data_IF_263772799894
#
_entry.id   IF_263772799894
#
_cell.length_a   1.000
_cell.length_b   1.000
_cell.length_c   1.000
_cell.angle_alpha   90.00
_cell.angle_beta   90.00
_cell.angle_gamma   90.00
#
_symmetry.space_group_name_H-M   'P 1'
#
loop_
_entity.id
_entity.type
_entity.pdbx_description
1 polymer ?
#
# COMPACT_ATOMS: atom_id res chain seq x y z
N UNK A 1 -29.97 -23.26 -9.65
CA UNK A 1 -28.89 -22.84 -10.95
C UNK A 1 -28.13 -21.87 -10.03
N UNK A 2 -26.92 -21.78 -10.11
CA UNK A 2 -25.39 -21.41 -8.89
C UNK A 2 -25.09 -20.60 -10.43
N UNK A 3 -24.97 -19.34 -10.08
CA UNK A 3 -23.89 -18.17 -10.87
C UNK A 3 -22.33 -17.81 -10.03
N UNK A 4 -21.58 -17.65 -10.43
CA UNK A 4 -20.25 -17.56 -10.04
C UNK A 4 -20.10 -16.07 -10.73
N UNK A 5 -20.05 -15.53 -9.43
CA UNK A 5 -19.28 -14.07 -9.82
C UNK A 5 -18.07 -13.72 -8.83
N UNK A 6 -16.99 -13.23 -9.85
CA UNK A 6 -15.80 -12.85 -9.44
C UNK A 6 -15.30 -11.37 -9.36
N UNK A 7 -14.78 -10.99 -8.18
CA UNK A 7 -14.93 -9.94 -8.02
C UNK A 7 -13.50 -9.63 -7.50
N UNK A 8 -11.85 -8.22 -8.35
CA UNK A 8 -11.02 -8.09 -8.12
C UNK A 8 -10.97 -7.26 -6.87
N UNK A 9 -10.12 -7.24 -5.83
CA UNK A 9 -9.79 -6.52 -5.00
C UNK A 9 -8.56 -5.67 -5.51
N UNK A 10 -9.02 -4.27 -5.30
CA UNK A 10 -7.61 -3.66 -5.86
C UNK A 10 -6.63 -3.53 -4.93
N UNK A 11 -5.37 -3.34 -5.25
CA UNK A 11 -4.39 -2.82 -4.25
C UNK A 11 -4.62 -2.01 -3.15
N UNK A 12 -4.70 -0.79 -3.65
CA UNK A 12 -5.55 0.34 -2.81
C UNK A 12 -6.64 0.50 -2.76
N UNK A 13 -7.69 -0.37 -2.63
CA UNK A 13 -8.93 -0.90 -2.81
C UNK A 13 -9.75 0.18 -1.15
N UNK A 14 -8.44 0.30 -0.20
CA UNK A 14 -9.31 1.39 0.57
C UNK A 14 -8.72 2.87 0.16
N UNK A 15 -8.64 3.41 -0.44
CA UNK A 15 -8.42 4.59 -1.09
C UNK A 15 -9.55 5.06 -1.64
N UNK A 16 -10.12 6.34 -1.46
CA UNK A 16 -11.32 6.81 -2.45
C UNK A 16 -11.25 7.90 -2.78
N UNK A 17 -12.29 8.24 -3.99
CA UNK A 17 -11.64 9.89 -4.40
C UNK A 17 -11.80 10.54 -4.06
N UNK A 18 -11.46 11.58 -3.78
CA UNK A 18 -11.49 12.99 -3.42
C UNK A 18 -11.21 14.24 -4.22
N UNK A 19 -11.68 15.41 -4.14
CA UNK A 19 -11.32 16.93 -4.43
C UNK A 19 -10.26 17.10 -4.14
N UNK A 20 -9.88 17.40 -2.55
CA UNK A 20 -9.22 18.21 -1.94
C UNK A 20 -8.01 17.61 -1.95
N UNK A 21 -6.63 18.35 -2.08
CA UNK A 21 -5.81 17.40 -1.42
C UNK A 21 -4.53 18.61 -1.03
N UNK A 22 -4.39 18.05 0.43
CA UNK A 22 -3.48 19.20 1.24
C UNK A 22 -1.52 18.59 0.68
N UNK A 23 -1.42 19.68 0.38
CA UNK A 23 -0.34 20.16 -0.47
C UNK A 23 1.07 20.25 1.01
N UNK A 24 0.32 20.51 1.96
CA UNK A 24 1.13 20.69 3.10
C UNK A 24 1.74 19.77 4.39
N UNK A 25 0.79 19.08 3.64
CA UNK A 25 1.41 17.08 4.54
C UNK A 25 3.02 16.99 3.62
N UNK A 26 3.49 15.96 4.28
CA UNK A 26 5.42 15.71 4.22
C UNK A 26 4.86 14.56 3.16
N UNK A 27 5.25 14.72 1.85
CA UNK A 27 4.74 13.95 0.63
C UNK A 27 5.95 12.94 0.35
N UNK A 28 5.85 11.85 0.63
CA UNK A 28 6.92 10.74 -0.56
C UNK A 28 6.32 11.01 -1.55
N UNK A 29 7.26 10.99 -2.64
CA UNK A 29 7.05 11.02 -4.02
C UNK A 29 7.76 9.83 -4.80
N UNK A 30 7.20 9.26 -5.70
CA UNK A 30 7.78 8.47 -6.76
C UNK A 30 7.14 9.28 -8.79
N UNK A 31 8.20 9.57 -8.96
CA UNK A 31 8.48 9.50 -10.44
C UNK A 31 8.98 9.33 -11.51
N UNK A 32 8.10 8.59 -12.33
CA UNK A 32 8.27 7.60 -13.65
C UNK A 32 8.54 8.58 -14.83
N UNK A 33 9.09 8.16 -15.30
CA UNK A 33 9.75 8.63 -17.14
C UNK A 33 10.38 8.16 -18.02
N UNK A 34 9.84 7.99 -19.05
CA UNK A 34 9.82 6.93 -20.26
C UNK A 34 8.90 7.24 -21.44
N UNK A 35 9.30 6.25 -22.57
CA UNK A 35 8.43 6.21 -23.25
C UNK A 35 6.89 5.76 -23.01
N UNK A 36 5.75 6.22 -22.47
CA UNK A 36 4.86 5.83 -22.45
C UNK A 36 3.69 6.83 -22.47
N UNK A 37 2.37 6.08 -23.24
CA UNK A 37 1.30 7.15 -23.76
C UNK A 37 0.33 7.70 -22.39
N UNK A 38 -0.68 8.70 -21.88
CA UNK A 38 -1.26 8.81 -21.24
C UNK A 38 -2.15 7.55 -20.65
N UNK A 39 -2.67 6.89 -22.27
CA UNK A 39 -3.91 5.54 -21.74
C UNK A 39 -3.17 5.02 -20.75
N UNK A 40 -1.79 4.62 -21.33
CA UNK A 40 -0.96 3.45 -20.16
C UNK A 40 -0.50 4.05 -19.30
N UNK A 41 -0.18 5.48 -18.66
CA UNK A 41 -0.45 6.11 -17.14
C UNK A 41 -1.61 5.69 -16.58
N UNK A 42 -2.98 5.68 -17.20
CA UNK A 42 -4.13 5.91 -16.98
C UNK A 42 -4.64 4.44 -16.25
N UNK A 43 -4.08 3.57 -17.22
CA UNK A 43 -4.15 1.80 -17.18
C UNK A 43 -3.52 1.28 -15.82
N UNK A 44 -2.51 2.07 -15.64
CA UNK A 44 -1.41 1.74 -14.59
C UNK A 44 -2.28 2.20 -12.85
N UNK A 45 -2.88 3.67 -13.12
CA UNK A 45 -3.81 4.21 -12.27
C UNK A 45 -4.80 3.20 -11.87
N UNK A 46 -5.65 2.84 -12.89
CA UNK A 46 -6.82 2.01 -12.74
C UNK A 46 -6.46 0.79 -12.33
N UNK A 47 -5.32 0.17 -12.26
CA UNK A 47 -4.80 -1.18 -11.57
C UNK A 47 -4.49 -1.07 -10.13
N UNK A 48 -3.93 0.26 -9.46
CA UNK A 48 -4.26 0.66 -8.08
C UNK A 48 -4.92 0.59 -7.54
N UNK A 49 -6.25 1.91 -7.79
CA UNK A 49 -7.21 2.56 -7.21
C UNK A 49 -8.83 2.25 -7.87
N UNK A 50 -9.74 2.02 -7.22
CA UNK A 50 -11.29 1.66 -7.98
C UNK A 50 -11.43 3.65 -8.00
N UNK A 51 -12.82 3.75 -8.96
CA UNK A 51 -12.96 5.18 -9.00
C UNK A 51 -12.46 5.91 -10.26
N UNK A 52 -11.88 5.09 -10.93
CA UNK A 52 -11.43 5.25 -12.46
C UNK A 52 -12.04 5.57 -13.12
N UNK A 53 -12.69 6.34 -14.11
CA UNK A 53 -13.28 6.60 -15.33
C UNK A 53 -12.83 5.39 -16.21
N UNK A 54 -13.88 4.43 -17.08
CA UNK A 54 -13.17 3.19 -18.21
C UNK A 54 -12.13 4.34 -19.06
N UNK A 55 -12.76 5.15 -19.46
CA UNK A 55 -11.74 6.27 -20.74
C UNK A 55 -11.44 7.16 -20.32
N UNK A 56 -10.13 7.32 -20.69
CA UNK A 56 -8.72 8.45 -19.96
C UNK A 56 -9.49 9.29 -20.45
N UNK A 57 -9.47 10.68 -19.77
CA UNK A 57 -9.76 11.80 -20.23
C UNK A 57 -8.64 12.40 -21.03
N UNK A 58 -9.47 13.63 -21.71
CA UNK A 58 -8.90 13.99 -22.95
C UNK A 58 -8.12 15.26 -22.78
N UNK A 59 -7.26 15.29 -21.74
CA UNK A 59 -6.39 16.55 -21.07
C UNK A 59 -5.58 15.70 -21.68
N UNK A 60 -4.06 16.46 -21.57
CA UNK A 60 -3.05 16.68 -22.28
C UNK A 60 -2.17 16.11 -20.26
N UNK A 61 -2.76 16.65 -19.40
CA UNK A 61 -2.21 16.34 -18.14
C UNK A 61 -3.38 15.87 -17.35
N UNK A 62 -3.77 14.86 -16.50
CA UNK A 62 -4.81 14.46 -15.71
C UNK A 62 -3.79 14.08 -14.18
N UNK A 63 -4.68 14.73 -13.15
CA UNK A 63 -4.29 14.70 -11.46
C UNK A 63 -5.46 13.85 -11.40
N UNK A 64 -5.52 12.99 -10.02
CA UNK A 64 -6.95 12.63 -9.64
C UNK A 64 -6.08 12.45 -7.72
N UNK A 65 -7.06 12.88 -6.84
CA UNK A 65 -6.69 12.60 -5.70
C UNK A 65 -7.44 11.83 -5.20
N UNK A 66 -6.50 11.14 -3.81
CA UNK A 66 -7.10 10.24 -3.34
C UNK A 66 -7.20 10.05 -1.65
N UNK A 67 -8.08 10.12 -0.75
CA UNK A 67 -8.04 9.90 0.81
C UNK A 67 -7.91 8.51 1.07
N UNK A 68 -7.15 7.81 2.22
CA UNK A 68 -7.24 6.51 2.65
C UNK A 68 -8.83 6.55 3.62
N UNK A 69 -10.00 5.53 3.53
CA UNK A 69 -10.69 5.76 4.59
C UNK A 69 -10.12 5.36 5.79
N UNK A 70 -8.89 4.60 6.05
CA UNK A 70 -8.62 3.93 7.10
C UNK A 70 -8.09 4.99 7.60
N UNK A 71 -7.11 6.04 7.77
CA UNK A 71 -5.90 6.55 8.63
C UNK A 71 -6.34 8.11 8.43
N UNK A 72 -6.95 8.34 6.76
CA UNK A 72 -6.90 9.97 6.42
C UNK A 72 -5.25 10.19 5.58
N UNK A 73 -4.58 9.10 5.13
CA UNK A 73 -3.68 9.69 4.43
C UNK A 73 -3.84 10.14 3.13
N UNK A 74 -3.56 10.54 2.23
CA UNK A 74 -3.74 10.85 0.98
C UNK A 74 -3.04 10.53 -0.20
N UNK A 75 -2.89 10.65 -1.31
CA UNK A 75 -2.25 9.94 -2.50
C UNK A 75 -3.00 10.92 -3.68
N UNK A 76 -2.18 11.64 -4.33
CA UNK A 76 -2.22 12.09 -5.64
C UNK A 76 -1.31 11.56 -6.57
N UNK A 77 -1.60 11.12 -7.67
CA UNK A 77 -1.38 11.21 -8.75
C UNK A 77 -1.59 11.56 -10.25
N UNK A 78 -0.74 12.07 -10.70
CA UNK A 78 -0.86 13.18 -11.72
C UNK A 78 0.46 12.41 -12.89
N UNK A 79 -0.29 12.65 -14.01
CA UNK A 79 0.58 12.04 -15.12
C UNK A 79 -0.27 12.98 -16.57
N UNK A 80 1.14 12.28 -17.57
CA UNK A 80 0.79 13.29 -18.86
C UNK A 80 1.69 11.98 -19.59
N UNK A 81 1.70 12.77 -20.95
CA UNK A 81 2.50 11.37 -22.04
C UNK A 81 4.33 11.75 -21.12
N UNK A 82 4.58 10.53 -21.20
CA UNK A 82 6.12 9.87 -20.73
C UNK A 82 6.34 10.36 -19.03
N UNK A 83 5.85 10.80 -18.71
CA UNK A 83 5.54 11.28 -17.31
C UNK A 83 4.58 10.74 -16.18
N UNK A 84 4.76 9.92 -15.29
CA UNK A 84 3.13 9.64 -14.05
C UNK A 84 4.70 10.11 -12.84
N UNK A 85 3.72 10.77 -11.98
CA UNK A 85 4.00 11.24 -10.82
C UNK A 85 2.65 10.79 -9.52
N UNK A 86 3.56 10.14 -7.97
CA UNK A 86 2.70 9.43 -7.28
C UNK A 86 3.06 10.52 -6.29
N UNK A 87 2.27 11.19 -5.66
CA UNK A 87 3.19 11.74 -4.15
C UNK A 87 1.98 10.94 -3.06
N UNK A 88 2.12 10.77 -1.94
CA UNK A 88 1.75 10.09 -0.50
C UNK A 88 2.09 10.73 0.79
N UNK A 89 1.42 11.23 1.65
CA UNK A 89 2.16 11.26 2.95
C UNK A 89 2.35 9.90 3.49
N UNK A 90 2.12 8.93 3.12
CA UNK A 90 2.18 7.54 3.19
C UNK A 90 3.19 6.48 2.60
N UNK A 91 4.68 6.12 3.37
CA UNK A 91 5.19 5.81 2.13
C UNK A 91 5.05 3.78 2.03
N UNK A 92 4.26 3.44 2.87
CA UNK A 92 3.72 2.03 2.42
C UNK A 92 3.05 2.47 0.93
N UNK A 93 2.16 3.39 0.53
CA UNK A 93 1.52 3.65 -0.28
C UNK A 93 2.47 3.32 -1.33
N UNK A 94 3.33 4.29 -1.32
CA UNK A 94 4.64 4.27 -2.64
C UNK A 94 4.80 3.19 -2.43
N UNK A 95 5.18 2.57 -1.63
CA UNK A 95 5.70 1.23 -1.92
C UNK A 95 4.99 0.02 -2.90
N UNK A 96 3.63 0.00 -2.49
CA UNK A 96 2.60 -0.96 -3.09
C UNK A 96 2.71 -0.19 -4.25
N UNK A 97 3.17 1.19 -4.95
CA UNK A 97 2.51 1.39 -6.33
C UNK A 97 4.10 0.94 -6.62
N UNK A 98 5.02 1.47 -6.46
CA UNK A 98 6.19 1.03 -7.17
C UNK A 98 5.91 -0.30 -7.74
N UNK A 99 6.17 -1.31 -6.63
CA UNK A 99 6.06 -2.98 -6.57
C UNK A 99 5.10 -2.73 -7.60
N UNK A 100 3.84 -2.93 -8.14
CA UNK A 100 3.02 -2.84 -8.79
C UNK A 100 2.98 -2.50 -10.40
N UNK A 101 3.55 -1.59 -10.58
CA UNK A 101 4.00 -1.01 -11.61
C UNK A 101 5.56 -1.39 -12.04
N UNK A 102 6.47 -1.90 -11.15
CA UNK A 102 7.85 -1.99 -11.26
C UNK A 102 7.02 -3.63 -12.21
N UNK A 103 6.60 -4.20 -11.51
CA UNK A 103 6.17 -6.10 -12.76
C UNK A 103 5.25 -5.39 -14.11
N UNK A 104 4.11 -4.55 -13.94
CA UNK A 104 3.48 -3.90 -15.06
C UNK A 104 5.15 -3.22 -15.92
N UNK A 105 5.42 -3.12 -15.62
CA UNK A 105 6.94 -2.44 -16.87
C UNK A 105 7.54 -3.55 -17.42
N UNK A 106 7.97 -4.77 -16.13
CA UNK A 106 8.56 -5.84 -16.41
C UNK A 106 7.68 -6.81 -17.76
N UNK A 107 6.73 -6.91 -17.29
CA UNK A 107 5.90 -7.42 -18.30
C UNK A 107 5.44 -7.03 -20.28
N UNK A 108 6.03 -6.15 -19.71
CA UNK A 108 5.61 -5.36 -21.41
C UNK A 108 6.79 -5.39 -21.92
N UNK A 109 8.28 -5.60 -21.40
CA UNK A 109 9.87 -5.76 -21.45
C UNK A 109 10.35 -6.84 -21.73
N UNK A 110 9.56 -8.07 -21.76
CA UNK A 110 10.12 -9.46 -21.83
C UNK A 110 9.04 -10.59 -22.29
N UNK A 111 9.37 -11.37 -23.33
CA UNK A 111 10.41 -11.98 -24.21
C UNK A 111 11.99 -11.24 -23.82
N UNK A 112 11.99 -11.73 -22.85
CA UNK A 112 14.03 -12.09 -22.70
C UNK A 112 14.07 -11.96 -21.11
N UNK A 113 14.57 -13.73 -21.14
CA UNK A 113 15.07 -14.16 -20.09
C UNK A 113 15.53 -13.33 -18.52
N UNK A 114 15.03 -14.82 -17.32
CA UNK A 114 14.93 -14.71 -16.35
C UNK A 114 15.68 -13.63 -15.25
N UNK A 115 15.36 -13.82 -14.25
CA UNK A 115 16.00 -13.99 -12.77
C UNK A 115 15.15 -13.82 -11.49
N UNK A 116 15.37 -15.26 -10.23
CA UNK A 116 15.09 -15.36 -9.03
C UNK A 116 14.21 -14.93 -8.17
N UNK A 117 13.47 -15.81 -7.41
CA UNK A 117 13.11 -17.04 -6.65
C UNK A 117 12.44 -15.71 -5.20
N UNK A 118 11.41 -16.08 -4.73
CA UNK A 118 10.78 -15.83 -3.49
C UNK A 118 9.99 -16.70 -2.93
N UNK A 119 11.03 -17.88 -2.41
CA UNK A 119 10.56 -18.57 -0.97
C UNK A 119 10.13 -17.63 -0.19
N UNK A 120 9.35 -17.44 0.51
CA UNK A 120 8.58 -17.98 1.80
C UNK A 120 7.34 -18.08 1.98
N UNK A 121 6.65 -19.05 2.10
CA UNK A 121 5.39 -19.26 2.93
C UNK A 121 5.37 -20.47 3.63
N UNK A 122 5.58 -21.00 4.94
CA UNK A 122 4.81 -21.91 5.90
C UNK A 122 4.81 -21.07 6.78
N UNK A 123 3.82 -21.88 7.44
CA UNK A 123 2.67 -22.93 7.64
C UNK A 123 2.18 -23.20 8.88
N UNK A 124 0.56 -23.00 8.36
CA UNK A 124 -0.37 -23.60 9.93
C UNK A 124 0.05 -23.32 11.10
N UNK A 125 -1.22 -22.52 11.48
CA UNK A 125 -2.06 -22.80 12.95
C UNK A 125 -3.30 -22.85 13.48
N UNK A 126 -3.84 -24.06 12.86
CA UNK A 126 -5.84 -24.04 13.31
C UNK A 126 -5.23 -24.32 14.71
N UNK A 127 -7.03 -24.09 15.79
CA UNK A 127 -7.41 -24.19 16.69
C UNK A 127 -7.08 -23.58 18.09
N UNK A 128 -7.37 -23.05 19.05
CA UNK A 128 -8.60 -23.20 19.95
C UNK A 128 -9.19 -22.02 20.27
N UNK A 129 -10.82 -22.13 20.04
CA UNK A 129 -11.80 -22.41 21.20
C UNK A 129 -12.70 -21.86 21.82
N UNK A 130 -13.98 -21.69 20.91
CA UNK A 130 -15.14 -20.62 21.50
C UNK A 130 -15.27 -21.25 22.99
N UNK A 131 -15.44 -20.00 23.45
CA UNK A 131 -16.82 -19.76 24.56
C UNK A 131 -16.31 -18.44 25.51
N UNK A 132 -16.88 -17.19 24.42
CA UNK A 132 -16.44 -15.80 25.17
C UNK A 132 -17.48 -14.76 24.22
N UNK A 133 -18.99 -15.37 23.67
CA UNK A 133 -19.94 -14.22 22.53
C UNK A 133 -20.28 -13.62 23.22
N UNK A 134 -20.11 -12.91 24.32
CA UNK A 134 -21.14 -11.55 24.31
C UNK A 134 -20.15 -10.56 24.98
N UNK A 135 -18.76 -10.51 25.17
CA UNK A 135 -17.89 -9.43 25.48
C UNK A 135 -16.83 -9.94 24.34
N UNK A 136 -16.85 -10.12 22.96
CA UNK A 136 -16.01 -10.03 22.21
C UNK A 136 -16.77 -9.86 20.87
N UNK A 137 -17.61 -9.03 21.31
CA UNK A 137 -18.47 -8.54 20.07
C UNK A 137 -18.04 -7.15 19.85
N UNK A 138 -17.48 -6.75 20.69
CA UNK A 138 -16.73 -4.94 20.79
C UNK A 138 -15.63 -5.05 21.10
N UNK A 139 -15.08 -6.03 21.81
CA UNK A 139 -13.57 -6.21 21.49
C UNK A 139 -12.71 -6.95 20.40
N UNK A 140 -13.71 -8.00 19.77
CA UNK A 140 -12.77 -8.46 18.35
C UNK A 140 -13.24 -6.98 17.79
N UNK A 141 -13.79 -6.32 17.89
CA UNK A 141 -13.96 -4.77 16.35
C UNK A 141 -13.29 -4.04 17.13
N UNK A 142 -12.61 -4.03 18.50
CA UNK A 142 -11.10 -3.54 18.82
C UNK A 142 -9.77 -4.05 18.49
N UNK A 143 -9.44 -5.26 18.76
CA UNK A 143 -8.83 -6.47 18.53
C UNK A 143 -8.28 -6.54 17.08
N UNK A 144 -9.27 -7.01 16.21
CA UNK A 144 -9.28 -6.36 14.78
C UNK A 144 -8.55 -5.53 14.75
N UNK A 145 -9.28 -4.16 14.89
CA UNK A 145 -8.79 -2.50 14.60
C UNK A 145 -7.37 -2.42 15.37
N UNK A 146 -7.06 -2.92 16.12
CA UNK A 146 -5.51 -3.38 16.80
C UNK A 146 -4.58 -3.67 16.18
N UNK A 147 -5.52 -5.01 15.87
CA UNK A 147 -4.45 -6.23 15.35
C UNK A 147 -4.12 -5.29 13.44
N UNK A 148 -5.15 -5.02 12.83
CA UNK A 148 -5.14 -4.28 11.84
C UNK A 148 -3.61 -2.58 11.79
N UNK A 149 -3.97 -2.12 12.94
CA UNK A 149 -3.14 -0.72 13.54
C UNK A 149 -1.83 -1.61 13.29
N UNK A 150 -1.63 -2.84 14.19
CA UNK A 150 -0.27 -2.92 14.40
C UNK A 150 0.46 -3.45 13.42
N UNK A 151 -0.50 -4.27 12.34
CA UNK A 151 -0.20 -4.26 10.59
C UNK A 151 0.29 -3.64 9.83
N UNK A 152 -0.52 -2.56 9.92
CA UNK A 152 -0.14 -1.19 9.79
C UNK A 152 1.25 -0.78 9.78
N UNK A 153 1.63 -1.07 11.09
CA UNK A 153 2.65 -0.01 11.79
C UNK A 153 3.84 -0.89 11.59
N UNK A 154 3.60 -2.63 11.23
CA UNK A 154 4.56 -3.28 11.04
C UNK A 154 5.31 -3.12 9.83
N UNK A 155 4.07 -3.06 8.54
CA UNK A 155 4.29 -3.09 7.46
C UNK A 155 4.89 -1.63 6.67
N UNK A 156 4.61 -0.38 7.76
CA UNK A 156 5.16 1.12 7.24
C UNK A 156 6.68 0.86 7.94
N UNK A 157 7.01 0.11 8.65
CA UNK A 157 8.06 0.26 9.05
C UNK A 157 9.30 -0.86 8.15
N UNK A 158 8.25 -1.95 7.56
CA UNK A 158 9.61 -2.96 6.94
C UNK A 158 9.70 -2.15 5.32
N UNK A 159 8.39 -1.61 4.98
CA UNK A 159 8.40 -0.49 3.93
C UNK A 159 9.51 0.39 4.03
N UNK A 160 9.67 1.18 5.00
CA UNK A 160 10.66 1.97 5.26
C UNK A 160 12.07 1.66 4.78
N UNK A 161 11.87 0.61 5.82
CA UNK A 161 13.82 -0.14 5.34
C UNK A 161 13.84 -0.39 4.52
N UNK A 162 13.23 -0.66 3.75
CA UNK A 162 12.84 -1.20 2.35
C UNK A 162 13.28 -0.41 1.28
N UNK A 163 12.69 1.17 1.41
CA UNK A 163 12.80 2.25 0.54
C UNK A 163 13.98 2.78 0.90
N UNK A 164 15.13 2.49 2.20
CA UNK A 164 16.36 2.76 2.48
C UNK A 164 17.21 1.75 2.17
N UNK A 165 16.72 0.54 1.21
CA UNK A 165 18.14 -0.54 1.01
C UNK A 165 18.30 -1.45 1.78
N UNK A 166 17.62 -1.87 3.22
CA UNK A 166 17.83 -2.53 3.86
C UNK A 166 16.68 -3.36 4.51
N UNK A 167 16.85 -4.59 5.06
CA UNK A 167 15.70 -5.37 5.43
C UNK A 167 15.11 -5.65 6.74
N UNK A 168 13.87 -5.04 6.76
CA UNK A 168 13.32 -4.62 8.30
C UNK A 168 12.36 -5.73 9.04
N UNK A 169 12.66 -7.09 8.15
CA UNK A 169 12.01 -8.61 9.36
C UNK A 169 12.77 -8.95 10.22
N UNK A 170 14.47 -8.19 10.22
CA UNK A 170 14.84 -9.35 11.20
C UNK A 170 14.23 -8.95 12.95
N UNK A 171 13.94 -6.83 12.27
CA UNK A 171 13.41 -6.46 13.67
C UNK A 171 12.01 -6.52 14.02
N UNK A 172 11.19 -7.47 13.72
CA UNK A 172 9.75 -6.87 13.66
C UNK A 172 9.38 -7.67 15.11
N UNK A 173 10.08 -8.83 15.46
CA UNK A 173 9.61 -9.21 16.67
C UNK A 173 9.84 -8.05 17.93
N UNK A 174 11.02 -7.17 17.89
CA UNK A 174 11.58 -5.87 18.46
C UNK A 174 10.17 -5.35 18.52
N UNK A 175 9.57 -4.76 17.50
CA UNK A 175 8.75 -3.48 17.25
C UNK A 175 7.49 -4.17 17.65
N UNK A 176 7.17 -5.35 17.47
CA UNK A 176 6.25 -6.13 18.01
C UNK A 176 6.28 -6.14 19.84
N UNK A 177 6.95 -6.42 20.56
CA UNK A 177 7.43 -6.10 21.38
C UNK A 177 7.30 -4.81 22.11
N UNK A 178 7.52 -3.90 21.58
CA UNK A 178 7.13 -2.15 22.22
C UNK A 178 5.67 -1.77 21.60
N UNK A 179 5.12 -2.44 20.50
CA UNK A 179 3.55 -2.61 20.67
C UNK A 179 2.80 -2.68 21.64
N UNK A 180 2.71 -4.10 21.71
CA UNK A 180 2.21 -4.40 23.30
C UNK A 180 2.35 -4.09 24.53
N UNK A 181 3.32 -3.37 24.45
CA UNK A 181 3.44 -2.77 25.86
C UNK A 181 3.62 -1.39 25.10
N UNK A 182 2.81 -0.50 24.79
CA UNK A 182 3.29 0.18 24.01
C UNK A 182 3.14 1.60 24.61
N UNK A 183 4.14 2.01 23.45
CA UNK A 183 5.29 3.48 24.34
C UNK A 183 5.72 3.98 23.20
N UNK A 184 4.94 5.12 23.43
CA UNK A 184 5.26 5.92 22.19
C UNK A 184 6.90 6.92 21.58
N UNK A 185 7.43 6.77 22.73
CA UNK A 185 8.91 7.70 22.73
C UNK A 185 10.03 6.47 21.97
N UNK A 186 9.74 5.18 23.14
CA UNK A 186 10.11 4.48 22.20
C UNK A 186 9.79 3.70 21.19
N UNK A 187 8.70 3.58 20.67
CA UNK A 187 8.25 3.59 19.17
C UNK A 187 8.81 4.36 18.52
N UNK A 188 8.70 5.78 18.78
CA UNK A 188 9.49 6.94 17.70
C UNK A 188 10.61 7.05 17.58
N UNK A 189 11.67 6.47 18.71
CA UNK A 189 13.18 6.22 18.58
C UNK A 189 13.05 5.15 17.92
N UNK A 190 12.77 3.91 17.85
CA UNK A 190 12.88 2.71 16.99
C UNK A 190 12.85 3.13 15.10
N UNK A 191 12.09 3.73 15.10
CA UNK A 191 11.90 4.54 13.48
C UNK A 191 12.64 5.22 13.48
N UNK A 192 13.23 6.72 14.69
CA UNK A 192 14.43 7.03 13.91
C UNK A 192 15.69 7.12 14.12
N UNK A 193 15.95 6.17 14.51
CA UNK A 193 17.29 5.53 15.14
C UNK A 193 17.87 5.30 13.33
N UNK A 194 18.36 5.85 12.80
CA UNK A 194 19.82 5.44 11.72
C UNK A 194 20.17 4.43 12.30
N UNK A 195 20.40 3.11 12.09
CA UNK A 195 21.48 2.31 11.83
C UNK A 195 21.88 1.78 10.48
#
# INVERSE_FOLDING_TARGET
MCQVRNYAIKPLSLYQRVHQFDSSRPLNVLKLTGNFSIAEAHQWLNLLVSEIPDRTPPQDSVTFNFSSIFIGTQMQATYSRGSAIFSSDNISTIAIIRDILSKEMTKRQELADNVEDLSFLSTDTKQIMDSFDQLHKEMASSGTYFDRLTNITINLYIDRERMAGRNGKSKVDELLHIIRNYDYNKLLQFFMTKT
#
